data_IF_074996165294
#
_entry.id   IF_074996165294
#
_cell.length_a   1.000
_cell.length_b   1.000
_cell.length_c   1.000
_cell.angle_alpha   90.00
_cell.angle_beta   90.00
_cell.angle_gamma   90.00
#
_symmetry.space_group_name_H-M   'P 1'
#
loop_
_entity.id
_entity.type
_entity.pdbx_description
1 polymer ?
#
# COMPACT_ATOMS: atom_id res chain seq x y z
N UNK A 1 16.88 -8.75 -16.40
CA UNK A 1 16.16 -7.87 -17.00
C UNK A 1 15.90 -6.63 -16.42
N UNK A 2 15.80 -5.32 -17.06
CA UNK A 2 15.88 -3.94 -15.80
C UNK A 2 14.36 -4.54 -15.52
N UNK A 3 13.80 -3.70 -14.27
CA UNK A 3 12.73 -4.06 -14.09
C UNK A 3 11.87 -2.59 -14.78
N UNK A 4 10.40 -3.24 -15.18
CA UNK A 4 9.40 -2.78 -16.07
C UNK A 4 9.37 -0.67 -15.52
N UNK A 5 9.26 -0.41 -16.88
CA UNK A 5 8.23 1.27 -16.51
C UNK A 5 7.54 1.10 -15.54
N UNK A 6 6.66 0.20 -15.53
CA UNK A 6 5.62 0.30 -14.46
C UNK A 6 6.31 0.50 -12.86
N UNK A 7 6.69 -0.69 -12.79
CA UNK A 7 7.47 -0.79 -11.30
C UNK A 7 7.86 0.49 -10.87
N UNK A 8 8.99 1.21 -11.77
CA UNK A 8 10.06 2.32 -11.53
C UNK A 8 9.06 3.06 -11.02
N UNK A 9 8.12 3.58 -12.09
CA UNK A 9 6.70 4.54 -11.57
C UNK A 9 6.37 4.44 -10.19
N UNK A 10 5.84 3.22 -10.24
CA UNK A 10 4.66 3.12 -8.88
C UNK A 10 5.76 3.01 -7.44
N UNK A 11 7.17 2.29 -8.02
CA UNK A 11 8.08 2.76 -6.96
C UNK A 11 8.62 4.27 -6.23
N UNK A 12 8.49 5.04 -7.72
CA UNK A 12 8.84 6.74 -7.18
C UNK A 12 8.12 7.49 -7.28
N UNK A 13 6.81 7.60 -7.40
CA UNK A 13 5.58 7.94 -7.40
C UNK A 13 4.15 7.07 -6.97
N UNK A 14 4.45 6.95 -5.64
CA UNK A 14 3.22 6.53 -4.93
C UNK A 14 2.04 7.20 -4.73
N UNK A 15 1.09 6.66 -5.20
CA UNK A 15 -0.46 7.05 -5.52
C UNK A 15 -1.40 7.47 -4.12
N UNK A 16 -1.16 6.67 -3.59
CA UNK A 16 -2.31 6.73 -1.95
C UNK A 16 -1.27 6.37 -0.91
N UNK A 17 -0.07 6.61 -0.54
CA UNK A 17 1.36 7.13 0.12
C UNK A 17 0.33 7.83 1.18
N UNK A 18 0.56 7.51 2.25
CA UNK A 18 -0.29 8.39 3.61
C UNK A 18 -1.19 7.71 4.18
N UNK A 19 -1.98 8.23 5.60
CA UNK A 19 -2.50 7.93 6.46
C UNK A 19 -4.37 8.57 5.67
N UNK A 20 -5.01 7.57 5.39
CA UNK A 20 -6.55 7.72 5.04
C UNK A 20 -7.73 8.27 6.04
N UNK A 21 -7.98 9.16 5.88
CA UNK A 21 -8.62 10.13 6.97
C UNK A 21 -10.19 9.04 6.57
N UNK A 22 -11.11 9.14 7.69
CA UNK A 22 -12.00 8.20 8.11
C UNK A 22 -11.55 6.88 7.28
N UNK A 23 -10.81 6.28 7.42
CA UNK A 23 -10.64 4.51 7.15
C UNK A 23 -11.81 3.93 8.33
N UNK A 24 -12.37 2.95 7.96
CA UNK A 24 -13.15 1.96 8.35
C UNK A 24 -12.90 0.52 8.82
N UNK A 25 -11.32 0.05 8.14
CA UNK A 25 -10.72 -1.08 8.27
C UNK A 25 -9.26 -0.40 7.70
N UNK A 26 -8.43 -1.37 8.94
CA UNK A 26 -7.01 -1.10 8.81
C UNK A 26 -6.64 -2.45 9.22
N UNK A 27 -5.17 -2.55 8.38
CA UNK A 27 -4.52 -3.96 8.58
C UNK A 27 -2.86 -3.54 8.39
N UNK A 28 -2.55 -4.47 9.39
CA UNK A 28 -0.63 -4.25 9.15
C UNK A 28 -0.34 -5.60 9.21
N UNK A 29 0.43 -5.74 8.12
CA UNK A 29 1.52 -7.12 7.89
C UNK A 29 2.93 -7.17 7.94
N UNK A 30 4.08 -7.81 7.90
CA UNK A 30 5.00 -7.41 8.00
C UNK A 30 6.01 -9.00 7.54
N UNK A 31 6.46 -8.89 5.89
CA UNK A 31 7.45 -9.88 5.92
C UNK A 31 9.18 -9.87 6.66
N UNK A 32 8.98 -11.10 7.50
CA UNK A 32 9.83 -10.98 8.45
C UNK A 32 11.45 -11.49 7.65
N UNK A 33 11.75 -11.82 6.99
CA UNK A 33 12.77 -12.35 5.78
C UNK A 33 13.53 -11.27 5.31
N UNK A 34 12.68 -10.27 4.48
CA UNK A 34 13.10 -9.38 4.09
C UNK A 34 12.93 -7.70 4.89
N UNK A 35 12.48 -7.54 5.77
CA UNK A 35 12.05 -6.69 6.77
C UNK A 35 11.18 -5.75 6.35
N UNK A 36 10.49 -6.09 4.97
CA UNK A 36 9.24 -5.26 4.46
C UNK A 36 7.74 -4.71 6.05
N UNK A 37 8.06 -4.00 6.03
CA UNK A 37 5.89 -3.78 6.82
C UNK A 37 5.65 -3.04 5.84
N UNK A 38 3.93 -3.49 6.00
CA UNK A 38 2.77 -2.65 5.20
C UNK A 38 1.52 -2.38 6.01
N UNK A 39 1.24 -0.94 6.25
CA UNK A 39 0.39 -0.60 6.94
C UNK A 39 -1.25 -0.36 5.80
N UNK A 40 -2.13 -0.68 5.65
CA UNK A 40 -2.91 -0.65 4.43
C UNK A 40 -4.61 0.05 5.44
N UNK A 41 -5.09 0.91 5.07
CA UNK A 41 -5.87 1.44 5.61
C UNK A 41 -6.97 1.17 4.16
N UNK A 42 -8.06 1.01 4.30
CA UNK A 42 -9.88 0.96 3.63
C UNK A 42 -10.94 1.95 4.25
N UNK A 43 -11.49 2.23 3.30
CA UNK A 43 -13.22 3.10 3.61
C UNK A 43 -13.58 2.09 2.66
N UNK A 44 -14.73 1.48 3.49
CA UNK A 44 -15.38 0.16 2.92
C UNK A 44 -16.81 0.83 3.09
N UNK A 45 -17.47 1.21 1.94
CA UNK A 45 -18.77 2.10 2.02
C UNK A 45 -19.74 0.63 1.27
N UNK A 46 -20.90 -0.03 1.30
CA UNK A 46 -21.80 -0.39 0.49
C UNK A 46 -21.25 -1.79 0.08
N UNK A 47 -20.42 -2.25 0.54
CA UNK A 47 -19.28 -3.47 0.30
C UNK A 47 -18.17 -2.94 -0.60
N UNK A 48 -18.13 -1.76 -1.19
CA UNK A 48 -16.90 -1.38 -1.60
C UNK A 48 -16.22 -0.53 -1.11
#
# INVERSE_FOLDING_TARGET
MPYSQAFKDHLTNPRNAGELANANAVAEESNPVCGDRMRLSLRVSQGR
#
